data_IF_962606008037
#
_entry.id   IF_962606008037
#
_cell.length_a   1.000
_cell.length_b   1.000
_cell.length_c   1.000
_cell.angle_alpha   90.00
_cell.angle_beta   90.00
_cell.angle_gamma   90.00
#
_symmetry.space_group_name_H-M   'P 1'
#
loop_
_entity.id
_entity.type
_entity.pdbx_description
1 polymer ?
#
# COMPACT_ATOMS: atom_id res chain seq x y z
N UNK A 1 -14.83 -15.02 16.70
CA UNK A 1 -13.90 -15.05 16.02
C UNK A 1 -13.97 -13.93 14.92
N UNK A 2 -13.11 -13.15 14.95
CA UNK A 2 -12.87 -11.67 13.72
C UNK A 2 -12.29 -12.07 13.25
N UNK A 3 -12.53 -11.30 11.69
CA UNK A 3 -11.99 -11.64 10.77
C UNK A 3 -12.06 -9.89 9.99
N UNK A 4 -10.73 -9.46 9.90
CA UNK A 4 -9.99 -8.13 9.10
C UNK A 4 -9.67 -8.22 7.73
N UNK A 5 -10.36 -7.63 7.15
CA UNK A 5 -9.70 -6.91 5.37
C UNK A 5 -8.56 -6.35 5.12
N UNK A 6 -8.29 -6.19 3.97
CA UNK A 6 -7.55 -5.34 3.45
C UNK A 6 -7.75 -4.52 2.17
N UNK A 7 -7.60 -3.25 2.18
CA UNK A 7 -7.36 -2.46 0.81
C UNK A 7 -5.77 -2.45 0.27
N UNK A 8 -5.38 -1.62 -0.85
CA UNK A 8 -4.27 -2.15 -1.30
C UNK A 8 -3.50 -2.93 -2.51
N UNK A 9 -2.87 -3.08 -3.08
CA UNK A 9 -2.44 -3.99 -4.25
C UNK A 9 -0.66 -4.37 -4.07
N UNK A 10 -0.54 -5.26 -4.62
CA UNK A 10 0.22 -6.26 -4.54
C UNK A 10 0.90 -6.25 -6.08
N UNK A 11 1.79 -5.99 -6.65
CA UNK A 11 2.97 -5.66 -7.58
C UNK A 11 4.48 -6.65 -7.51
N UNK A 12 4.47 -7.60 -6.07
CA UNK A 12 5.36 -8.56 -6.03
C UNK A 12 4.87 -9.62 -6.87
N UNK A 13 6.04 -10.09 -7.64
CA UNK A 13 5.71 -11.35 -8.84
C UNK A 13 5.80 -10.98 -10.25
N UNK A 14 6.14 -9.74 -10.52
CA UNK A 14 5.78 -8.96 -11.49
C UNK A 14 4.82 -9.01 -12.01
N UNK A 15 3.83 -8.03 -11.13
CA UNK A 15 2.55 -7.64 -11.34
C UNK A 15 1.23 -8.52 -11.77
N UNK A 16 1.65 -9.51 -11.63
CA UNK A 16 0.74 -10.78 -12.05
C UNK A 16 -0.95 -10.51 -12.02
N UNK A 17 -0.96 -10.14 -10.27
CA UNK A 17 -2.11 -9.49 -9.68
C UNK A 17 -2.79 -8.24 -9.86
N UNK A 18 -1.81 -7.36 -10.42
CA UNK A 18 -1.40 -5.91 -10.39
C UNK A 18 -2.85 -5.31 -11.45
N UNK A 19 -3.91 -4.83 -11.03
CA UNK A 19 -4.86 -4.45 -12.10
C UNK A 19 -4.43 -3.21 -13.09
N UNK A 20 -5.09 -2.98 -14.23
CA UNK A 20 -4.52 -2.61 -15.49
C UNK A 20 -4.21 -1.31 -15.09
N UNK A 21 -5.34 -0.78 -14.43
CA UNK A 21 -5.36 0.99 -13.98
C UNK A 21 -4.05 1.35 -13.16
N UNK A 22 -3.90 0.24 -12.28
CA UNK A 22 -2.19 0.47 -11.53
C UNK A 22 -1.14 1.35 -12.52
N UNK A 23 -0.87 0.90 -13.70
CA UNK A 23 -0.46 1.25 -14.52
C UNK A 23 -0.11 3.07 -15.19
N UNK A 24 -1.74 3.53 -15.20
CA UNK A 24 -1.85 4.56 -15.34
C UNK A 24 -2.28 5.80 -14.86
N UNK A 25 -2.76 5.35 -13.49
CA UNK A 25 -3.45 6.08 -12.07
C UNK A 25 -1.81 6.56 -11.91
N UNK A 26 -2.13 7.68 -11.14
CA UNK A 26 -1.32 8.35 -10.35
C UNK A 26 -1.39 7.82 -8.81
N UNK A 27 -0.20 8.23 -7.81
CA UNK A 27 -0.26 7.85 -6.44
C UNK A 27 -1.39 8.24 -5.58
N UNK A 28 -1.90 9.34 -6.25
CA UNK A 28 -2.96 10.40 -5.59
C UNK A 28 -4.67 9.77 -5.99
N UNK A 29 -4.34 9.28 -6.84
CA UNK A 29 -5.74 8.54 -7.70
C UNK A 29 -6.38 7.52 -7.53
N UNK A 30 -4.86 6.51 -7.00
CA UNK A 30 -5.00 5.25 -5.93
C UNK A 30 -5.19 5.21 -5.18
N UNK A 31 -4.68 6.36 -4.18
CA UNK A 31 -4.87 6.30 -3.15
C UNK A 31 -6.49 7.05 -2.55
N UNK A 32 -6.64 7.97 -3.78
CA UNK A 32 -8.05 8.19 -3.53
C UNK A 32 -8.91 6.87 -3.44
N UNK A 33 -9.10 5.94 -4.46
CA UNK A 33 -9.88 4.40 -4.16
C UNK A 33 -9.82 3.63 -2.71
N UNK A 34 -8.38 3.79 -2.26
CA UNK A 34 -8.22 2.92 -1.20
C UNK A 34 -8.85 3.68 0.02
N UNK A 35 -8.24 5.50 -0.35
CA UNK A 35 -9.48 5.91 1.01
C UNK A 35 -10.96 5.71 0.68
N UNK A 36 -11.85 5.82 -0.34
CA UNK A 36 -12.60 5.48 -0.47
C UNK A 36 -13.38 4.45 0.08
N UNK A 37 -12.46 3.62 -0.39
CA UNK A 37 -12.81 2.29 0.73
C UNK A 37 -13.02 2.01 2.11
N UNK A 38 -11.52 2.65 2.58
CA UNK A 38 -11.75 2.86 4.14
C UNK A 38 -12.83 3.83 4.60
N UNK A 39 -13.60 4.96 4.07
CA UNK A 39 -14.56 5.38 4.44
C UNK A 39 -15.99 4.97 4.11
N UNK A 40 -16.57 4.17 2.80
CA UNK A 40 -17.61 4.11 2.47
C UNK A 40 -17.17 2.12 1.61
N UNK A 41 -16.34 1.54 2.09
CA UNK A 41 -16.73 -0.04 2.08
C UNK A 41 -16.01 -0.72 0.53
N UNK A 42 -15.80 -1.47 0.68
CA UNK A 42 -15.21 -2.19 -0.27
C UNK A 42 -15.96 -2.39 -1.57
N UNK A 43 -15.89 -2.14 -3.46
CA UNK A 43 -17.18 -2.12 -3.68
C UNK A 43 -18.13 -1.86 -2.98
N UNK A 44 -19.04 -2.45 -3.57
CA UNK A 44 -20.41 -2.51 -2.93
C UNK A 44 -20.90 -3.10 -1.80
N UNK A 45 -19.91 -3.87 -0.82
CA UNK A 45 -19.94 -4.22 0.34
C UNK A 45 -20.29 -4.20 1.23
N UNK A 46 -19.89 -2.65 1.31
CA UNK A 46 -20.12 -1.91 3.12
C UNK A 46 -19.19 -2.47 3.53
N UNK A 47 -18.69 -3.02 3.66
CA UNK A 47 -17.16 -3.89 4.42
C UNK A 47 -15.60 -3.13 4.10
N UNK A 48 -15.51 -2.98 5.29
CA UNK A 48 -13.78 -1.67 5.56
C UNK A 48 -12.83 -2.04 5.81
N UNK A 49 -11.60 -2.43 5.22
CA UNK A 49 -10.72 -2.84 5.38
C UNK A 49 -9.75 -2.01 6.96
N UNK A 50 -9.31 -3.09 7.28
CA UNK A 50 -8.49 -2.72 9.04
C UNK A 50 -7.02 -2.38 8.31
N UNK A 51 -6.62 -2.57 7.51
CA UNK A 51 -5.12 -1.67 6.65
C UNK A 51 -4.79 -2.39 5.49
N UNK A 52 -3.87 -1.47 5.22
CA UNK A 52 -3.27 -1.40 3.74
C UNK A 52 -1.97 -2.37 3.71
N UNK A 53 -2.76 -3.62 2.22
CA UNK A 53 -1.61 -4.01 1.69
C UNK A 53 -0.88 -4.07 0.60
N UNK A 54 0.22 -3.88 0.25
CA UNK A 54 1.25 -3.57 -0.88
C UNK A 54 1.98 -4.88 -0.36
N UNK A 55 2.65 -4.57 -1.91
CA UNK A 55 3.64 -5.77 -2.43
C UNK A 55 4.82 -5.04 -3.35
N UNK A 56 5.88 -4.59 -3.24
CA UNK A 56 6.58 -4.58 -4.08
C UNK A 56 7.62 -5.97 -4.97
N UNK A 57 8.34 -5.36 -5.86
CA UNK A 57 9.20 -6.29 -6.35
C UNK A 57 10.89 -5.30 -6.12
N UNK A 58 11.61 -6.43 -6.51
CA UNK A 58 13.38 -6.45 -6.45
C UNK A 58 13.66 -6.49 -7.38
N UNK A 59 14.29 -5.64 -8.13
CA UNK A 59 13.97 -4.15 -7.64
C UNK A 59 13.14 -3.50 -7.78
N UNK A 60 13.02 -2.77 -6.69
CA UNK A 60 11.85 -1.22 -7.03
C UNK A 60 11.42 -0.81 -8.30
N UNK A 61 10.77 -0.85 -9.28
CA UNK A 61 10.40 0.21 -10.13
C UNK A 61 9.26 0.98 -10.00
N UNK A 62 9.07 2.37 -10.89
CA UNK A 62 8.31 3.30 -11.29
C UNK A 62 6.71 2.73 -10.56
N UNK A 63 6.78 1.68 -11.03
CA UNK A 63 4.79 1.11 -10.25
C UNK A 63 4.65 0.99 -8.94
N UNK A 64 5.85 0.09 -8.60
CA UNK A 64 6.61 0.13 -7.15
C UNK A 64 6.68 0.79 -5.86
N UNK A 65 6.87 2.26 -6.70
CA UNK A 65 7.37 3.61 -5.90
C UNK A 65 5.53 4.14 -5.61
N UNK A 66 5.34 4.08 -6.81
CA UNK A 66 3.94 4.69 -6.57
C UNK A 66 3.09 3.94 -5.93
N UNK A 67 2.58 2.76 -5.70
CA UNK A 67 2.09 2.18 -4.61
C UNK A 67 2.33 2.46 -3.37
N UNK A 68 3.60 2.47 -2.88
CA UNK A 68 4.24 2.99 -1.52
C UNK A 68 3.67 4.45 -1.33
N UNK A 69 3.86 4.93 -2.42
CA UNK A 69 3.41 6.68 -2.10
C UNK A 69 2.00 6.79 -1.92
N UNK A 70 1.24 5.86 -2.56
CA UNK A 70 -0.57 5.83 -1.96
C UNK A 70 -0.85 5.26 -0.90
N UNK A 71 -0.05 3.87 -0.66
CA UNK A 71 -0.14 3.35 0.68
C UNK A 71 -0.24 4.53 1.97
N UNK A 72 1.25 5.43 1.56
CA UNK A 72 1.60 6.83 2.93
C UNK A 72 0.13 7.74 2.68
N UNK A 73 -0.11 8.26 1.45
CA UNK A 73 -1.58 8.95 1.62
C UNK A 73 -2.29 8.43 1.92
N UNK A 74 -3.02 7.25 1.98
CA UNK A 74 -3.52 6.93 2.51
C UNK A 74 -3.68 6.62 4.02
N UNK A 75 -2.39 5.93 4.26
CA UNK A 75 -2.28 6.31 6.09
C UNK A 75 -2.74 7.36 6.60
N UNK A 76 -2.10 8.80 5.85
CA UNK A 76 -2.31 9.61 6.58
C UNK A 76 -3.64 10.21 6.76
N UNK A 77 -4.30 9.84 5.91
CA UNK A 77 -6.10 10.33 5.82
C UNK A 77 -6.61 9.39 6.34
N UNK A 78 -6.49 8.01 6.56
CA UNK A 78 -7.56 7.02 7.03
C UNK A 78 -7.21 6.46 8.63
N UNK A 79 -5.38 6.87 9.03
CA UNK A 79 -4.72 5.95 9.89
C UNK A 79 -4.82 4.61 9.86
N UNK A 80 -5.10 3.99 9.09
CA UNK A 80 -4.42 2.43 8.84
C UNK A 80 -3.29 2.63 8.44
N UNK A 81 -3.25 1.41 9.31
CA UNK A 81 -1.33 0.66 9.05
C UNK A 81 -1.11 0.39 8.03
N UNK A 82 -0.01 0.56 7.31
CA UNK A 82 0.38 -0.28 6.05
C UNK A 82 1.18 -1.38 6.38
N UNK A 83 0.79 -2.77 5.96
CA UNK A 83 1.48 -3.63 5.58
C UNK A 83 2.15 -4.15 4.24
N UNK A 84 3.73 -4.25 4.25
CA UNK A 84 3.93 -4.26 3.12
C UNK A 84 4.76 -5.65 3.15
N UNK A 85 4.58 -6.35 1.86
CA UNK A 85 5.23 -7.04 1.23
C UNK A 85 6.96 -6.93 0.57
N UNK A 86 7.89 -7.37 1.42
CA UNK A 86 9.06 -6.82 0.52
C UNK A 86 10.04 -8.32 0.73
N UNK A 87 10.34 -8.21 -0.23
CA UNK A 87 11.32 -9.64 -0.26
C UNK A 87 12.80 -9.72 0.39
N UNK A 88 13.32 -8.65 0.04
CA UNK A 88 15.15 -8.27 0.33
C UNK A 88 15.02 -6.73 1.27
N UNK A 89 15.90 -6.92 1.81
CA UNK A 89 16.43 -5.67 2.21
C UNK A 89 16.62 -4.64 1.67
N UNK A 90 17.26 -4.30 0.53
CA UNK A 90 17.44 -2.93 -0.33
C UNK A 90 15.80 -2.60 -0.45
N UNK A 91 14.69 -3.00 -1.31
CA UNK A 91 13.48 -2.55 -0.88
C UNK A 91 12.97 -2.09 0.29
N UNK A 92 13.67 -2.61 1.05
CA UNK A 92 12.78 -1.75 2.89
C UNK A 92 13.21 -0.88 2.87
N UNK A 93 14.49 -0.44 2.56
CA UNK A 93 15.35 0.81 3.03
C UNK A 93 14.56 2.40 2.14
N UNK A 94 14.41 1.58 0.26
CA UNK A 94 13.99 2.42 -0.75
C UNK A 94 12.27 2.67 -0.09
N UNK A 95 11.35 2.01 0.87
CA UNK A 95 10.48 2.51 1.46
C UNK A 95 10.14 3.07 2.68
N UNK A 96 11.41 3.22 3.43
CA UNK A 96 11.45 3.67 4.39
C UNK A 96 11.84 5.35 3.99
N UNK A 97 12.59 5.69 2.99
CA UNK A 97 13.01 6.45 2.28
C UNK A 97 11.71 7.41 1.66
N UNK A 98 10.68 6.57 0.91
CA UNK A 98 9.47 7.29 0.78
C UNK A 98 8.59 7.55 1.65
N UNK A 99 8.53 6.98 2.91
CA UNK A 99 7.78 7.08 4.07
C UNK A 99 8.23 8.81 4.25
N UNK A 100 9.59 8.73 5.10
CA UNK A 100 10.20 9.92 5.07
C UNK A 100 9.73 10.92 4.71
N UNK A 101 9.59 11.06 3.65
CA UNK A 101 9.68 11.93 2.77
C UNK A 101 8.10 12.14 2.92
N UNK A 102 6.70 11.40 2.85
CA UNK A 102 5.62 12.01 3.43
C UNK A 102 5.20 12.44 4.87
N UNK A 103 6.21 12.20 5.40
CA UNK A 103 6.45 12.66 7.01
C UNK A 103 5.68 11.21 7.37
N UNK A 104 5.61 9.74 7.30
CA UNK A 104 5.03 8.69 7.80
C UNK A 104 6.17 8.15 8.44
N UNK A 105 5.52 7.91 10.07
CA UNK A 105 6.82 7.60 10.70
C UNK A 105 7.08 5.54 10.48
N UNK A 106 8.16 5.29 10.26
CA UNK A 106 8.60 4.08 10.26
C UNK A 106 7.87 2.95 10.57
N UNK A 107 7.36 3.12 11.93
CA UNK A 107 6.34 2.19 12.78
C UNK A 107 5.03 1.47 11.95
N UNK A 108 4.56 2.98 11.23
CA UNK A 108 3.42 2.37 10.41
C UNK A 108 3.26 1.29 9.20
N UNK A 109 4.70 1.09 8.96
CA UNK A 109 5.01 0.17 8.02
C UNK A 109 5.51 -1.25 8.86
N UNK A 110 4.33 -1.92 8.78
CA UNK A 110 4.43 -3.16 9.53
C UNK A 110 4.84 -4.75 8.23
N UNK A 111 5.38 -5.86 8.74
CA UNK A 111 5.63 -6.84 7.62
C UNK A 111 7.58 -7.24 7.55
N UNK A 112 8.49 -6.68 8.18
CA UNK A 112 9.93 -7.21 8.62
C UNK A 112 10.14 -6.94 10.13
N UNK A 113 9.95 -8.17 10.76
CA UNK A 113 10.53 -8.84 11.73
C UNK A 113 11.78 -9.02 10.57
N UNK A 114 13.21 -8.75 10.91
CA UNK A 114 14.30 -9.05 10.39
C UNK A 114 14.24 -11.25 11.42
#
# INVERSE_FOLDING_TARGET
MNLITNTGWYAAGNYKYLPQEAFDLSAEEIAAQWIDEAKNGIGNTGIKPGFIKIGVNVPMTKVDVKLVKAACITHLATGLTIMSHTGLAGPAFSQLKILNEYGVAPSALSGHTP
#
